data_IF_371844425776
#
_entry.id   IF_371844425776
#
_cell.length_a   1.000
_cell.length_b   1.000
_cell.length_c   1.000
_cell.angle_alpha   90.00
_cell.angle_beta   90.00
_cell.angle_gamma   90.00
#
_symmetry.space_group_name_H-M   'P 1'
#
loop_
_entity.id
_entity.type
_entity.pdbx_description
1 polymer ?
#
# COMPACT_ATOMS: atom_id res chain seq x y z
N UNK A 1 8.85 -12.58 5.86
CA UNK A 1 10.23 -11.74 5.31
C UNK A 1 10.67 -13.09 4.27
N UNK A 2 10.73 -12.58 3.08
CA UNK A 2 10.89 -13.71 1.99
C UNK A 2 12.90 -14.28 2.08
N UNK A 3 12.13 -15.13 2.37
CA UNK A 3 13.40 -15.93 3.07
C UNK A 3 13.99 -17.13 1.92
N UNK A 4 13.70 -16.85 0.60
CA UNK A 4 14.06 -17.55 -0.41
C UNK A 4 14.87 -16.59 -1.31
N UNK A 5 15.08 -17.50 -2.54
CA UNK A 5 16.28 -16.93 -3.62
C UNK A 5 15.24 -16.58 -4.77
N UNK A 6 13.89 -16.85 -4.88
CA UNK A 6 13.16 -16.11 -5.70
C UNK A 6 11.82 -15.15 -5.99
N UNK A 7 12.43 -14.40 -4.80
CA UNK A 7 11.49 -13.19 -4.39
C UNK A 7 9.56 -14.02 -4.04
N UNK A 8 9.03 -12.45 -4.07
CA UNK A 8 7.20 -13.27 -4.00
C UNK A 8 6.49 -11.65 -3.31
N UNK A 9 5.60 -12.10 -3.08
CA UNK A 9 3.91 -10.89 -3.13
C UNK A 9 3.83 -11.09 -1.72
N UNK A 10 3.69 -9.81 -0.98
CA UNK A 10 2.68 -9.93 0.03
C UNK A 10 1.59 -8.60 0.16
N UNK A 11 0.68 -9.42 0.23
CA UNK A 11 -1.03 -8.11 0.20
C UNK A 11 -0.61 -7.64 1.79
N UNK A 12 -0.89 -6.34 1.81
CA UNK A 12 -2.32 -5.48 2.87
C UNK A 12 -2.94 -5.04 2.37
N UNK A 13 -4.06 -5.77 2.77
CA UNK A 13 -5.60 -4.98 2.39
C UNK A 13 -5.86 -3.92 3.08
N UNK A 14 -7.51 -3.26 2.62
CA UNK A 14 -7.47 -2.05 3.44
C UNK A 14 -8.14 -2.18 4.80
N UNK A 15 -8.33 -3.72 5.26
CA UNK A 15 -8.43 -3.60 6.56
C UNK A 15 -7.35 -3.41 7.58
N UNK A 16 -6.22 -3.71 6.83
CA UNK A 16 -4.83 -3.88 7.82
C UNK A 16 -4.36 -5.51 7.77
N UNK A 17 -5.04 -6.45 7.28
CA UNK A 17 -4.77 -7.76 7.25
C UNK A 17 -3.71 -8.29 6.51
N UNK A 18 -2.21 -8.68 6.70
CA UNK A 18 -1.75 -9.21 5.96
C UNK A 18 -1.50 -10.78 5.43
N UNK A 19 -1.37 -10.85 3.94
CA UNK A 19 -1.21 -12.23 3.71
C UNK A 19 0.26 -12.25 2.95
N UNK A 20 0.73 -13.63 2.77
CA UNK A 20 1.56 -13.95 1.48
C UNK A 20 0.99 -14.29 0.50
N UNK A 21 0.84 -14.03 -0.74
CA UNK A 21 0.01 -14.44 -1.58
C UNK A 21 0.76 -15.07 -2.95
N UNK A 22 1.92 -14.75 -3.04
CA UNK A 22 2.75 -16.06 -4.06
C UNK A 22 4.34 -16.06 -3.86
N UNK A 23 5.22 -17.01 -4.00
CA UNK A 23 6.82 -16.66 -3.94
C UNK A 23 7.03 -17.06 -3.01
N UNK A 24 8.28 -16.89 -2.70
CA UNK A 24 8.79 -17.20 -0.85
C UNK A 24 8.69 -15.95 0.24
N UNK A 25 7.86 -14.98 -0.26
CA UNK A 25 7.37 -13.79 0.08
C UNK A 25 6.41 -14.95 2.07
N UNK A 26 6.73 -14.20 2.96
CA UNK A 26 6.50 -14.76 4.05
C UNK A 26 5.76 -13.77 5.40
N UNK A 27 4.82 -13.91 5.52
CA UNK A 27 4.08 -12.83 6.84
C UNK A 27 4.18 -14.00 8.07
N UNK A 28 5.37 -12.68 8.74
CA UNK A 28 5.50 -14.03 10.63
C UNK A 28 4.23 -13.73 10.82
N UNK A 29 3.71 -14.35 11.53
CA UNK A 29 2.30 -14.44 12.19
C UNK A 29 2.70 -13.90 13.88
N UNK A 30 3.05 -12.51 14.17
CA UNK A 30 3.49 -12.54 14.85
C UNK A 30 2.25 -11.80 16.01
N UNK A 31 1.26 -11.87 15.74
CA UNK A 31 0.13 -11.68 15.99
C UNK A 31 0.02 -10.19 15.48
N UNK A 32 0.64 -9.18 15.52
CA UNK A 32 0.35 -7.71 15.11
C UNK A 32 -0.29 -7.79 13.60
N UNK A 33 -1.22 -6.73 13.47
CA UNK A 33 -1.98 -6.44 11.95
C UNK A 33 -0.71 -5.36 11.48
N UNK A 34 -1.11 -5.27 10.39
CA UNK A 34 -0.84 -4.32 9.77
C UNK A 34 -1.41 -3.00 10.17
N UNK A 35 -0.80 -1.79 9.45
CA UNK A 35 -1.73 -0.75 9.51
C UNK A 35 -2.68 -0.39 8.32
N UNK A 36 -3.16 -0.08 7.60
CA UNK A 36 -3.78 0.26 6.04
C UNK A 36 -3.57 1.16 5.74
N UNK A 37 -3.27 2.48 5.32
CA UNK A 37 -3.13 3.90 4.91
C UNK A 37 -4.72 4.36 5.42
N UNK A 38 -4.91 5.54 5.65
CA UNK A 38 -6.46 6.45 6.00
C UNK A 38 -6.04 7.80 5.42
N UNK A 39 -7.02 7.87 4.40
CA UNK A 39 -6.69 9.22 3.04
C UNK A 39 -7.97 9.58 3.71
N UNK A 40 -8.12 10.72 3.34
CA UNK A 40 -8.72 11.90 3.93
C UNK A 40 -9.43 12.77 2.79
N UNK A 41 -10.88 12.33 2.47
CA UNK A 41 -11.09 13.69 1.11
C UNK A 41 -12.21 14.90 1.27
N UNK A 42 -11.60 15.77 0.76
CA UNK A 42 -12.97 17.26 1.09
C UNK A 42 -13.18 17.85 -0.51
N UNK A 43 -14.51 17.74 -0.25
CA UNK A 43 -14.97 18.43 -1.71
C UNK A 43 -16.50 18.45 -1.21
N UNK A 44 -17.42 19.51 -2.05
CA UNK A 44 -18.60 19.60 -2.05
C UNK A 44 -19.65 18.87 -1.75
N UNK A 45 -20.52 19.11 -0.53
CA UNK A 45 -21.28 18.02 0.23
C UNK A 45 -22.04 17.43 -0.85
N UNK A 46 -22.80 15.64 -0.94
CA UNK A 46 -23.43 15.35 -2.36
C UNK A 46 -23.10 14.92 -3.31
N UNK A 47 -21.49 15.17 -3.47
CA UNK A 47 -20.37 14.58 -4.52
C UNK A 47 -20.13 13.40 -4.64
N UNK A 48 -20.42 12.46 -5.22
CA UNK A 48 -19.60 11.06 -5.69
C UNK A 48 -17.87 11.72 -5.91
N UNK A 49 -17.33 10.26 -5.90
CA UNK A 49 -15.47 10.36 -6.47
C UNK A 49 -14.97 9.00 -6.25
N UNK A 50 -14.28 9.21 -7.10
CA UNK A 50 -13.18 7.89 -7.48
C UNK A 50 -11.86 7.94 -7.51
N UNK A 51 -11.33 6.95 -7.01
CA UNK A 51 -9.80 7.37 -6.73
C UNK A 51 -9.22 6.17 -7.51
N UNK A 52 -7.60 6.82 -8.28
CA UNK A 52 -6.79 5.82 -9.13
C UNK A 52 -5.44 5.90 -8.40
N UNK A 53 -4.91 5.54 -8.53
CA UNK A 53 -3.28 4.79 -7.79
C UNK A 53 -2.04 4.41 -8.78
N UNK A 54 -1.31 4.85 -8.88
CA UNK A 54 0.44 4.58 -9.61
C UNK A 54 0.98 4.16 -8.67
N UNK A 55 1.67 2.89 -9.11
CA UNK A 55 3.09 2.27 -8.02
C UNK A 55 3.89 3.16 -8.13
N UNK A 56 4.56 2.88 -7.40
CA UNK A 56 5.83 3.11 -5.85
C UNK A 56 7.07 2.27 -6.09
N UNK A 57 8.08 2.70 -5.17
CA UNK A 57 9.24 1.81 -5.34
C UNK A 57 9.38 2.31 -3.88
N UNK A 58 9.21 1.49 -2.57
CA UNK A 58 9.79 1.53 -1.64
C UNK A 58 11.67 1.20 -1.42
N UNK A 59 12.19 2.05 -0.77
CA UNK A 59 13.67 1.62 -0.71
C UNK A 59 14.24 1.30 0.68
N UNK A 60 15.07 0.62 1.34
CA UNK A 60 15.17 0.20 2.29
C UNK A 60 16.54 1.52 2.91
N UNK A 61 16.18 1.36 4.15
CA UNK A 61 17.03 2.82 4.72
C UNK A 61 18.12 1.92 5.07
N UNK A 62 18.97 0.72 4.88
CA UNK A 62 20.08 0.28 5.46
C UNK A 62 20.30 -0.29 4.09
N UNK A 63 20.12 -0.51 3.05
CA UNK A 63 21.14 -1.00 1.65
C UNK A 63 20.28 -0.55 0.38
N UNK A 64 20.81 -1.11 -0.32
CA UNK A 64 20.24 -0.90 -1.93
C UNK A 64 18.72 -1.51 -2.11
N UNK A 65 18.09 -2.56 -1.71
CA UNK A 65 17.05 -3.02 -1.63
C UNK A 65 15.71 -2.25 -2.07
N UNK A 66 15.25 -2.75 -2.76
CA UNK A 66 13.69 -2.00 -3.26
C UNK A 66 12.36 -3.08 -3.19
N UNK A 67 11.49 -2.90 -2.55
CA UNK A 67 9.80 -3.48 -3.00
C UNK A 67 9.31 -2.65 -4.05
N UNK A 68 8.29 -2.69 -4.87
CA UNK A 68 7.53 -2.51 -5.58
C UNK A 68 6.13 -1.98 -4.58
N UNK A 69 5.63 -0.95 -4.68
CA UNK A 69 4.07 -1.13 -3.66
C UNK A 69 2.64 -0.81 -5.39
N UNK A 70 2.28 -1.95 -5.09
CA UNK A 70 1.25 -1.42 -6.74
C UNK A 70 -0.08 -2.37 -5.97
N UNK A 71 -1.28 -2.81 -7.07
CA UNK A 71 -2.15 -3.43 -6.78
C UNK A 71 -2.89 -2.59 -5.79
N UNK A 72 -3.46 -1.49 -5.85
CA UNK A 72 -3.75 -0.65 -4.53
C UNK A 72 -5.32 -0.95 -4.18
N UNK A 73 -6.12 -1.34 -3.07
CA UNK A 73 -7.17 -1.38 -3.00
C UNK A 73 -7.79 -1.15 -1.73
N UNK A 74 -9.02 -0.58 -1.89
CA UNK A 74 -9.66 0.90 -1.17
C UNK A 74 -10.82 0.35 -0.74
N UNK A 75 -11.30 1.59 0.27
CA UNK A 75 -12.85 1.34 0.75
C UNK A 75 -13.32 2.57 0.03
N UNK A 76 -13.05 3.58 -0.79
CA UNK A 76 -13.89 4.68 -1.01
C UNK A 76 -14.56 4.63 -2.26
N UNK A 77 -15.07 3.18 -2.85
CA UNK A 77 -16.21 2.94 -3.80
C UNK A 77 -17.30 3.07 -3.10
N UNK A 78 -18.06 4.03 -3.72
CA UNK A 78 -19.28 4.53 -3.45
C UNK A 78 -19.53 5.36 -2.61
N UNK A 79 -18.43 5.89 -1.85
CA UNK A 79 -18.82 6.82 -0.74
C UNK A 79 -19.45 8.42 -1.84
N UNK A 80 -19.89 8.37 -0.52
CA UNK A 80 -20.62 10.12 -0.85
C UNK A 80 -20.43 11.33 0.04
N UNK A 81 -20.19 12.62 -0.42
CA UNK A 81 -19.91 13.36 0.64
C UNK A 81 -20.64 14.16 1.52
N UNK A 82 -21.42 13.44 2.59
CA UNK A 82 -22.39 13.79 2.67
C UNK A 82 -22.43 15.32 4.49
N UNK A 83 -21.33 15.48 4.37
CA UNK A 83 -20.70 16.89 5.16
C UNK A 83 -19.37 17.30 4.38
N UNK A 84 -19.53 16.66 2.85
CA UNK A 84 -18.39 17.66 2.25
C UNK A 84 -17.14 17.20 2.43
N UNK A 85 -16.38 15.99 3.18
CA UNK A 85 -15.74 14.94 3.58
C UNK A 85 -16.07 13.83 3.90
N UNK A 86 -14.95 13.26 3.47
CA UNK A 86 -15.05 11.18 3.79
C UNK A 86 -13.65 10.84 4.26
N UNK A 87 -13.41 9.42 5.04
CA UNK A 87 -12.12 8.89 5.30
C UNK A 87 -12.75 7.23 4.70
N UNK A 88 -11.60 7.33 4.05
CA UNK A 88 -11.30 5.67 3.14
C UNK A 88 -9.89 5.02 3.43
N UNK A 89 -9.75 3.94 3.56
CA UNK A 89 -8.36 2.93 3.85
C UNK A 89 -8.31 2.37 2.47
N UNK A 90 -6.83 2.21 2.71
CA UNK A 90 -6.22 2.04 1.34
C UNK A 90 -5.21 0.80 1.94
N UNK A 91 -5.11 -0.30 1.23
CA UNK A 91 -4.19 -1.16 1.31
C UNK A 91 -3.65 -1.71 0.00
N UNK A 92 -2.34 -2.35 -0.58
CA UNK A 92 -1.89 -2.79 -1.46
C UNK A 92 -0.93 -3.75 -1.79
N UNK A 93 -0.22 -4.26 -2.79
CA UNK A 93 0.81 -5.62 -2.73
C UNK A 93 2.13 -5.02 -3.38
N UNK A 94 2.98 -5.49 -2.46
CA UNK A 94 4.22 -5.43 -1.92
C UNK A 94 4.46 -6.46 -3.11
N UNK A 95 5.56 -6.13 -4.01
CA UNK A 95 6.79 -7.31 -4.31
C UNK A 95 7.83 -7.15 -4.19
N UNK A 96 8.61 -8.13 -3.55
CA UNK A 96 9.67 -8.51 -2.84
C UNK A 96 10.65 -9.39 -3.99
N UNK A 97 11.86 -8.50 -3.99
CA UNK A 97 12.68 -9.43 -4.40
C UNK A 97 13.29 -10.97 -4.13
N UNK A 98 14.10 -11.65 -4.61
CA UNK A 98 14.60 -12.53 -3.86
C UNK A 98 16.08 -12.44 -3.11
N UNK A 99 16.17 -12.93 -1.51
CA UNK A 99 17.19 -12.60 -0.89
C UNK A 99 16.56 -10.88 -0.42
N UNK A 100 15.39 -10.47 0.01
CA UNK A 100 15.08 -9.49 0.55
C UNK A 100 15.48 -8.71 1.79
N UNK A 101 16.70 -7.89 2.13
CA UNK A 101 17.39 -7.44 3.26
C UNK A 101 16.38 -6.69 4.14
N UNK A 102 16.25 -7.52 5.44
CA UNK A 102 15.41 -6.93 6.71
C UNK A 102 15.80 -5.40 6.96
N UNK A 103 15.26 -4.57 7.19
CA UNK A 103 14.63 -2.89 7.28
C UNK A 103 13.44 -1.93 6.93
N UNK A 104 13.79 -0.85 6.89
CA UNK A 104 12.44 -0.28 6.57
C UNK A 104 12.50 0.13 5.36
N UNK A 105 11.19 -0.05 4.85
CA UNK A 105 11.03 0.24 3.52
C UNK A 105 10.10 1.69 3.32
N UNK A 106 10.61 2.85 2.20
CA UNK A 106 9.84 3.53 2.64
C UNK A 106 10.02 4.63 1.54
N UNK A 107 8.99 5.15 1.14
CA UNK A 107 9.30 6.27 -0.22
C UNK A 107 10.48 7.15 0.41
N UNK A 108 10.05 7.41 1.21
CA UNK A 108 11.31 8.53 1.98
C UNK A 108 12.96 8.34 2.10
N UNK A 109 12.79 6.83 1.41
CA UNK A 109 14.47 6.80 1.80
C UNK A 109 15.07 7.12 0.67
N UNK A 110 16.20 8.09 0.50
CA UNK A 110 16.82 7.94 -0.60
C UNK A 110 16.59 7.14 -2.02
N UNK A 111 16.30 7.10 -3.26
CA UNK A 111 15.89 6.44 -4.30
C UNK A 111 14.96 5.98 -3.88
N UNK A 112 13.90 6.29 -3.17
CA UNK A 112 12.57 5.88 -3.48
C UNK A 112 11.66 6.83 -3.84
N UNK A 113 10.74 5.99 -4.73
CA UNK A 113 9.93 6.59 -6.10
C UNK A 113 8.41 6.57 -5.39
N UNK A 114 7.91 8.08 -5.08
CA UNK A 114 6.72 7.98 -4.35
C UNK A 114 5.48 7.40 -5.30
N UNK A 115 4.46 6.49 -4.74
CA UNK A 115 3.21 6.21 -5.11
C UNK A 115 2.30 7.42 -5.55
N UNK A 116 1.67 7.79 -6.25
CA UNK A 116 0.74 8.96 -6.80
C UNK A 116 -1.19 8.49 -6.36
N UNK A 117 -1.30 9.18 -5.97
CA UNK A 117 -2.99 9.27 -6.14
C UNK A 117 -3.90 9.85 -6.40
N UNK A 118 -4.36 9.89 -7.33
CA UNK A 118 -5.78 10.69 -8.24
C UNK A 118 -7.13 10.82 -7.80
N UNK A 119 -7.74 11.59 -7.33
CA UNK A 119 -8.93 11.45 -7.07
C UNK A 119 -9.89 12.62 -7.94
N UNK A 120 -10.97 11.88 -8.50
CA UNK A 120 -11.78 12.78 -9.70
C UNK A 120 -13.07 13.01 -8.88
N UNK A 121 -13.80 13.73 -8.52
CA UNK A 121 -15.11 14.29 -8.10
C UNK A 121 -15.99 13.65 -9.40
N UNK A 122 -17.33 13.76 -9.40
CA UNK A 122 -18.30 13.59 -10.25
C UNK A 122 -19.65 13.88 -10.11
#
# INVERSE_FOLDING_TARGET
IASGSTGGTLMMDASGARSAVSGDADVINDGATGTAGTFFVVGDAGLTFSVTYADGVLRNNLDASTMIISSFTDTSAGLVLTGGSDSFSVGATLTLNGLQSKGNYSTANPGGTPYSITVNYD
#
